data_IF_664274663943
#
_entry.id   IF_664274663943
#
_cell.length_a   1.000
_cell.length_b   1.000
_cell.length_c   1.000
_cell.angle_alpha   90.00
_cell.angle_beta   90.00
_cell.angle_gamma   90.00
#
_symmetry.space_group_name_H-M   'P 1'
#
loop_
_entity.id
_entity.type
_entity.pdbx_description
1 polymer ?
#
# COMPACT_ATOMS: atom_id res chain seq x y z
N UNK A 1 9.44 12.02 40.41
CA UNK A 1 10.55 12.69 39.55
C UNK A 1 10.95 10.91 39.18
N UNK A 2 10.71 10.47 38.16
CA UNK A 2 10.97 8.68 38.61
C UNK A 2 12.59 8.87 37.47
N UNK A 3 13.56 8.89 37.94
CA UNK A 3 14.78 8.72 37.11
C UNK A 3 14.54 7.19 35.97
N UNK A 4 14.64 7.60 34.94
CA UNK A 4 15.05 6.60 34.30
C UNK A 4 16.13 6.07 33.76
N UNK A 5 16.66 4.99 34.46
CA UNK A 5 18.48 4.59 33.91
C UNK A 5 18.23 3.99 32.71
N UNK A 6 19.11 4.49 31.96
CA UNK A 6 19.05 4.08 30.62
C UNK A 6 20.12 2.81 30.68
N UNK A 7 19.43 1.65 30.85
CA UNK A 7 20.37 0.46 30.48
C UNK A 7 20.78 0.18 29.32
N UNK A 8 22.16 0.12 29.35
CA UNK A 8 22.96 0.51 28.17
C UNK A 8 23.45 -1.17 27.88
N UNK A 9 22.42 -2.08 27.18
CA UNK A 9 22.99 -3.56 26.52
C UNK A 9 24.49 -3.46 25.70
N UNK A 10 25.26 -4.07 26.19
CA UNK A 10 26.61 -4.31 25.77
C UNK A 10 26.45 -4.23 24.15
N UNK A 11 26.91 -3.44 23.31
CA UNK A 11 27.00 -3.75 21.66
C UNK A 11 27.60 -5.51 21.38
N UNK A 12 27.30 -6.52 20.56
CA UNK A 12 27.91 -7.97 19.86
C UNK A 12 28.98 -7.18 19.25
N UNK A 13 29.68 -8.34 19.24
CA UNK A 13 31.46 -8.05 18.32
C UNK A 13 30.80 -7.26 16.75
N UNK A 14 31.96 -6.48 16.45
CA UNK A 14 31.88 -6.02 15.29
C UNK A 14 32.04 -6.96 14.17
N UNK A 15 30.78 -6.93 13.43
CA UNK A 15 31.15 -7.46 11.76
C UNK A 15 32.20 -6.70 11.08
N UNK A 16 33.45 -7.29 10.45
CA UNK A 16 34.58 -6.33 9.72
C UNK A 16 33.97 -6.86 8.64
N UNK A 17 33.31 -5.44 7.73
CA UNK A 17 33.18 -5.91 6.56
C UNK A 17 34.03 -5.98 5.78
N UNK A 18 34.73 -6.83 4.57
CA UNK A 18 35.15 -7.16 3.42
C UNK A 18 34.27 -6.06 2.33
N UNK A 19 34.86 -4.95 1.44
CA UNK A 19 34.00 -4.04 0.65
C UNK A 19 34.72 -5.04 -0.43
N UNK A 20 33.71 -6.63 -1.22
CA UNK A 20 34.13 -6.94 -2.28
C UNK A 20 32.98 -6.57 -3.19
N UNK A 21 33.94 -5.67 -4.12
CA UNK A 21 32.53 -5.62 -5.47
C UNK A 21 31.69 -6.37 -6.32
N UNK A 22 30.74 -5.51 -6.96
CA UNK A 22 29.85 -6.15 -7.50
C UNK A 22 30.62 -7.55 -8.50
N UNK A 23 28.68 -8.34 -8.14
CA UNK A 23 28.08 -8.89 -9.26
C UNK A 23 27.01 -9.14 -8.58
N UNK A 24 25.86 -8.50 -9.00
CA UNK A 24 24.12 -8.26 -8.91
C UNK A 24 23.67 -9.73 -9.35
N UNK A 25 23.64 -10.42 -8.39
CA UNK A 25 23.10 -11.74 -8.57
C UNK A 25 22.49 -12.34 -7.25
N UNK A 26 21.04 -12.56 -6.86
CA UNK A 26 20.62 -13.61 -5.98
C UNK A 26 20.92 -12.77 -4.33
N UNK A 27 20.36 -11.61 -4.03
CA UNK A 27 20.44 -11.03 -2.67
C UNK A 27 18.68 -11.94 -2.15
N UNK A 28 18.82 -13.12 -1.83
CA UNK A 28 17.69 -13.84 -1.11
C UNK A 28 18.38 -14.52 0.01
N UNK A 29 18.14 -13.80 1.42
CA UNK A 29 18.44 -14.56 1.83
C UNK A 29 16.91 -15.95 2.31
N UNK A 30 17.77 -16.92 2.54
CA UNK A 30 16.29 -18.09 2.87
C UNK A 30 16.43 -18.43 4.62
N UNK A 31 15.33 -17.55 5.26
CA UNK A 31 15.17 -18.42 6.50
C UNK A 31 14.22 -19.67 6.60
N UNK A 32 14.68 -20.77 6.69
CA UNK A 32 13.97 -22.42 7.09
C UNK A 32 13.47 -21.94 8.37
N UNK A 33 12.16 -21.30 8.14
CA UNK A 33 11.09 -21.08 9.74
C UNK A 33 10.85 -22.47 9.71
N UNK A 34 11.46 -23.43 10.81
CA UNK A 34 10.84 -24.21 11.20
C UNK A 34 9.84 -23.26 12.36
N UNK A 35 9.02 -23.50 12.31
CA UNK A 35 7.78 -23.07 13.17
C UNK A 35 7.11 -24.63 13.34
N UNK A 36 7.73 -25.34 13.90
CA UNK A 36 6.87 -26.75 14.64
C UNK A 36 6.09 -25.88 15.82
N UNK A 37 5.13 -25.99 16.21
CA UNK A 37 3.97 -26.22 16.69
C UNK A 37 4.69 -27.99 17.20
N UNK A 38 4.91 -27.79 18.68
CA UNK A 38 5.45 -29.38 19.27
C UNK A 38 4.42 -30.67 18.74
N UNK A 39 4.56 -31.23 17.89
CA UNK A 39 4.14 -32.52 18.30
C UNK A 39 5.00 -33.96 17.73
N UNK A 40 6.07 -34.18 18.75
CA UNK A 40 6.82 -35.09 18.78
C UNK A 40 6.30 -36.63 18.16
N UNK A 41 6.94 -37.31 17.40
CA UNK A 41 6.49 -38.61 16.26
C UNK A 41 8.02 -39.00 16.20
N UNK A 42 8.52 -39.94 17.45
CA UNK A 42 9.57 -40.82 17.05
C UNK A 42 9.29 -41.77 16.01
N UNK A 43 9.98 -41.86 14.90
CA UNK A 43 10.33 -42.98 14.38
C UNK A 43 11.40 -43.36 13.83
N UNK A 44 12.20 -44.52 14.46
CA UNK A 44 13.38 -45.22 14.54
C UNK A 44 13.44 -45.93 13.65
N UNK A 45 14.69 -46.46 13.26
CA UNK A 45 15.36 -47.63 12.28
C UNK A 45 15.95 -47.31 10.93
N UNK A 46 17.12 -47.52 10.68
CA UNK A 46 17.89 -48.48 9.68
C UNK A 46 17.78 -48.02 8.34
N UNK A 47 18.73 -48.04 7.01
CA UNK A 47 20.21 -48.88 7.49
C UNK A 47 20.69 -48.27 6.76
N UNK A 48 22.36 -48.79 6.59
CA UNK A 48 23.70 -48.10 6.14
C UNK A 48 24.20 -49.19 5.37
N UNK A 49 24.32 -48.24 4.13
CA UNK A 49 25.04 -48.97 3.13
C UNK A 49 26.56 -48.16 2.60
N UNK A 50 27.58 -48.64 2.89
CA UNK A 50 28.88 -48.18 2.76
C UNK A 50 29.38 -48.29 0.65
N UNK A 51 29.36 -47.36 0.08
CA UNK A 51 29.89 -46.98 -1.02
C UNK A 51 31.17 -46.20 -1.13
N UNK A 52 32.38 -47.16 -0.85
CA UNK A 52 33.79 -46.45 -0.64
C UNK A 52 34.41 -46.12 -2.11
N UNK A 53 34.18 -44.69 -2.78
CA UNK A 53 34.62 -44.56 -4.38
C UNK A 53 34.53 -43.00 -4.57
N UNK A 54 36.03 -42.36 -4.08
CA UNK A 54 35.78 -40.93 -4.71
C UNK A 54 36.68 -39.26 -4.15
N UNK A 55 38.21 -40.05 -3.36
CA UNK A 55 38.39 -38.66 -2.44
C UNK A 55 38.44 -37.69 -2.95
N UNK A 56 38.58 -37.28 -4.46
CA UNK A 56 38.98 -36.34 -5.05
C UNK A 56 37.45 -34.84 -4.69
N UNK A 57 36.30 -35.67 -4.98
CA UNK A 57 35.05 -35.05 -5.10
C UNK A 57 34.89 -33.86 -4.09
N UNK A 58 35.11 -34.63 -2.59
CA UNK A 58 34.89 -34.01 -1.36
C UNK A 58 35.44 -32.82 -1.46
N UNK A 59 36.62 -32.23 -1.79
CA UNK A 59 37.56 -30.86 -1.28
C UNK A 59 36.81 -29.46 -2.08
N UNK A 60 36.21 -29.84 -3.61
CA UNK A 60 35.25 -29.23 -3.96
C UNK A 60 34.01 -28.77 -3.35
N UNK A 61 33.06 -29.35 -3.03
CA UNK A 61 31.93 -30.12 -2.52
C UNK A 61 32.32 -28.44 -0.86
N UNK A 62 33.45 -28.93 0.12
CA UNK A 62 34.04 -27.77 0.94
C UNK A 62 34.11 -26.55 0.98
N UNK A 63 34.61 -26.47 -0.32
CA UNK A 63 35.11 -24.78 -0.46
C UNK A 63 34.09 -24.27 -1.19
N UNK A 64 33.00 -24.74 -1.99
CA UNK A 64 31.93 -23.97 -2.15
C UNK A 64 31.08 -23.92 -1.24
N UNK A 65 30.52 -24.75 0.25
CA UNK A 65 29.96 -24.56 0.85
C UNK A 65 30.56 -23.77 2.05
N UNK A 66 31.56 -23.61 2.12
CA UNK A 66 32.33 -22.42 3.40
C UNK A 66 32.36 -21.41 2.41
N UNK A 67 32.24 -20.79 1.24
CA UNK A 67 31.98 -19.45 0.51
C UNK A 67 30.34 -19.25 0.67
N UNK A 68 29.57 -19.93 0.81
CA UNK A 68 28.02 -19.83 0.87
C UNK A 68 27.32 -19.48 2.26
N UNK A 69 28.27 -20.06 2.97
CA UNK A 69 28.15 -19.84 4.57
C UNK A 69 28.64 -18.17 4.56
N UNK A 70 29.41 -17.61 4.27
CA UNK A 70 30.34 -16.51 4.34
C UNK A 70 29.46 -15.61 4.32
N UNK A 71 29.06 -16.04 3.04
CA UNK A 71 27.83 -14.81 2.06
C UNK A 71 26.75 -15.06 2.89
N UNK A 72 25.92 -15.80 3.59
CA UNK A 72 24.87 -16.27 4.18
C UNK A 72 24.80 -14.99 5.58
N UNK A 73 25.89 -15.43 6.02
CA UNK A 73 25.78 -14.44 7.56
C UNK A 73 26.41 -12.49 6.90
N UNK A 74 27.57 -12.70 5.94
CA UNK A 74 27.16 -11.06 5.62
C UNK A 74 26.24 -10.34 5.36
N UNK A 75 25.22 -11.12 4.35
CA UNK A 75 23.67 -10.25 4.27
C UNK A 75 22.92 -10.41 5.43
N UNK A 76 22.99 -11.38 6.57
CA UNK A 76 22.22 -11.50 7.88
C UNK A 76 22.85 -10.11 8.55
N UNK A 77 23.90 -9.75 8.43
CA UNK A 77 24.42 -8.74 9.58
C UNK A 77 24.24 -7.27 8.74
N UNK A 78 24.10 -7.24 7.40
CA UNK A 78 23.43 -6.34 6.39
C UNK A 78 22.13 -5.92 6.75
N UNK A 79 21.11 -6.75 6.70
CA UNK A 79 19.59 -6.87 7.26
C UNK A 79 19.87 -5.97 8.42
N UNK A 80 20.08 -6.51 9.67
CA UNK A 80 20.24 -6.02 10.82
C UNK A 80 20.34 -5.26 10.90
N UNK A 81 21.53 -4.23 10.31
CA UNK A 81 21.78 -2.99 10.47
C UNK A 81 20.91 -2.01 9.96
N UNK A 82 20.58 -2.39 8.87
CA UNK A 82 19.68 -1.50 8.00
C UNK A 82 17.97 -2.07 9.02
N UNK A 83 17.41 -2.69 9.53
CA UNK A 83 16.47 -2.85 10.45
C UNK A 83 16.78 -1.89 12.00
N UNK A 84 17.95 -2.09 12.52
CA UNK A 84 18.21 -1.20 13.71
C UNK A 84 18.12 0.32 13.34
N UNK A 85 18.60 0.85 12.49
CA UNK A 85 18.60 2.26 11.95
C UNK A 85 16.81 2.54 11.52
N UNK A 86 15.81 2.01 11.51
CA UNK A 86 14.78 1.86 10.99
C UNK A 86 13.96 1.51 12.42
N UNK A 87 14.39 1.56 13.80
CA UNK A 87 13.44 1.15 14.94
C UNK A 87 12.78 2.25 15.60
N UNK A 88 11.37 1.63 15.11
CA UNK A 88 10.59 2.49 16.25
C UNK A 88 10.02 2.22 17.74
N UNK A 89 10.08 3.03 18.49
CA UNK A 89 9.69 3.24 19.88
C UNK A 89 7.92 2.89 19.98
N UNK A 90 7.41 2.08 21.15
CA UNK A 90 5.73 2.05 21.17
C UNK A 90 5.18 3.06 20.65
N UNK A 91 5.78 4.28 20.83
CA UNK A 91 4.98 5.45 21.03
C UNK A 91 4.65 5.64 19.46
N UNK A 92 6.17 6.05 18.72
CA UNK A 92 6.50 6.21 17.68
C UNK A 92 5.30 5.14 16.43
N UNK A 93 5.35 4.08 17.19
CA UNK A 93 4.32 2.71 16.42
C UNK A 93 2.92 3.20 16.60
N UNK A 94 2.40 3.77 18.14
CA UNK A 94 1.02 4.26 18.05
C UNK A 94 0.21 5.22 17.32
N UNK A 95 1.66 6.29 16.90
CA UNK A 95 1.33 7.25 16.04
C UNK A 95 1.24 6.98 14.27
N UNK A 96 1.77 6.00 14.47
CA UNK A 96 2.13 5.64 13.00
C UNK A 96 0.39 4.80 12.91
N UNK A 97 -0.02 4.20 13.56
CA UNK A 97 -0.97 3.38 13.53
C UNK A 97 -2.42 4.61 13.66
N UNK A 98 -2.27 6.00 14.14
CA UNK A 98 -3.68 6.34 14.19
C UNK A 98 -3.20 7.58 12.79
N UNK A 99 -1.88 7.74 11.94
CA UNK A 99 -2.05 9.10 11.22
C UNK A 99 -2.47 8.19 9.80
N UNK A 100 -2.51 6.67 10.07
CA UNK A 100 -3.24 6.34 8.75
C UNK A 100 -4.99 6.57 8.79
N UNK A 101 -5.34 6.66 9.80
CA UNK A 101 -7.15 7.15 9.74
C UNK A 101 -7.46 8.12 8.95
N UNK A 102 -6.99 9.26 8.77
CA UNK A 102 -7.60 10.08 8.22
C UNK A 102 -7.78 10.50 6.93
N UNK A 103 -6.96 9.27 6.17
CA UNK A 103 -6.91 9.04 4.58
C UNK A 103 -8.49 8.32 4.77
N UNK A 104 -8.75 7.46 5.44
CA UNK A 104 -9.91 7.05 5.09
C UNK A 104 -11.07 7.59 5.83
N UNK A 105 -11.01 7.95 6.75
CA UNK A 105 -12.20 8.82 7.00
C UNK A 105 -12.80 9.52 6.06
N UNK A 106 -11.75 10.80 5.63
CA UNK A 106 -12.17 11.34 4.50
C UNK A 106 -13.15 10.76 3.77
N UNK A 107 -12.26 9.74 2.67
CA UNK A 107 -12.72 8.74 2.15
C UNK A 107 -13.97 7.91 2.20
N UNK A 108 -14.59 7.83 3.80
CA UNK A 108 -15.83 7.25 3.85
C UNK A 108 -16.85 8.45 3.82
N UNK A 109 -16.04 9.70 4.75
CA UNK A 109 -17.06 11.15 4.63
C UNK A 109 -17.50 11.29 3.41
N UNK A 110 -16.94 11.55 2.34
CA UNK A 110 -16.92 12.13 1.02
C UNK A 110 -17.95 11.45 0.29
N UNK A 111 -17.72 10.19 0.32
CA UNK A 111 -18.84 8.90 -0.46
C UNK A 111 -20.01 9.17 0.15
N UNK A 112 -20.27 9.06 1.32
CA UNK A 112 -21.46 8.91 2.24
C UNK A 112 -22.17 9.68 2.16
N UNK A 113 -21.37 11.51 2.29
CA UNK A 113 -22.02 13.05 2.67
C UNK A 113 -22.68 12.97 1.48
N UNK A 114 -22.22 12.84 0.32
CA UNK A 114 -22.67 12.90 -1.26
C UNK A 114 -21.59 14.34 -1.79
N UNK A 115 -20.64 14.83 -0.88
CA UNK A 115 -19.37 15.57 -1.07
C UNK A 115 -18.76 15.73 -2.05
N UNK A 116 -18.66 14.68 -2.72
CA UNK A 116 -18.29 14.41 -4.15
C UNK A 116 -19.09 15.20 -5.49
N UNK A 117 -20.27 15.61 -5.19
CA UNK A 117 -20.92 16.06 -5.74
C UNK A 117 -20.95 18.16 -5.39
N UNK A 118 -20.20 18.57 -5.83
CA UNK A 118 -20.05 20.23 -6.11
C UNK A 118 -21.09 20.97 -6.41
N UNK A 119 -21.29 22.01 -5.78
CA UNK A 119 -22.43 23.20 -6.44
C UNK A 119 -21.57 23.33 -7.61
N UNK A 120 -20.36 23.37 -7.87
CA UNK A 120 -19.71 24.09 -9.57
C UNK A 120 -20.06 22.89 -10.53
N UNK A 121 -20.23 21.38 -10.06
CA UNK A 121 -20.61 20.29 -11.32
C UNK A 121 -22.32 20.15 -11.30
N UNK A 122 -23.11 21.07 -10.08
CA UNK A 122 -24.41 20.57 -10.74
C UNK A 122 -24.92 22.35 -11.51
N UNK A 123 -24.23 23.15 -10.82
CA UNK A 123 -24.22 24.36 -11.82
C UNK A 123 -23.95 24.50 -13.15
N UNK A 124 -22.89 23.84 -13.45
CA UNK A 124 -21.61 23.73 -14.87
C UNK A 124 -23.17 22.75 -15.52
N UNK A 125 -23.48 21.31 -15.02
CA UNK A 125 -24.31 20.25 -15.44
C UNK A 125 -25.93 20.65 -15.99
N UNK A 126 -26.55 21.95 -15.14
CA UNK A 126 -27.78 22.46 -15.30
C UNK A 126 -27.70 23.22 -16.92
N UNK A 127 -26.72 24.15 -16.62
CA UNK A 127 -26.27 24.79 -18.10
C UNK A 127 -26.23 23.83 -19.63
N UNK A 128 -25.67 22.69 -19.51
CA UNK A 128 -25.77 21.84 -20.48
C UNK A 128 -27.12 21.13 -20.57
N UNK A 129 -27.55 20.95 -19.92
CA UNK A 129 -29.36 20.46 -19.35
C UNK A 129 -29.87 21.01 -20.34
N UNK A 130 -30.22 22.27 -19.84
CA UNK A 130 -30.88 23.56 -20.59
C UNK A 130 -30.85 23.76 -21.89
N UNK A 131 -29.49 23.36 -22.62
CA UNK A 131 -29.38 23.47 -24.14
C UNK A 131 -29.53 22.20 -24.97
N UNK A 132 -29.88 20.96 -24.43
CA UNK A 132 -30.30 19.52 -24.94
C UNK A 132 -31.61 18.73 -24.51
N UNK A 133 -32.45 19.68 -23.75
CA UNK A 133 -33.79 19.12 -23.13
C UNK A 133 -34.32 18.52 -23.73
N UNK A 134 -34.52 18.99 -25.26
CA UNK A 134 -35.40 18.79 -26.33
C UNK A 134 -35.44 17.61 -26.89
N UNK A 135 -34.09 16.69 -26.61
CA UNK A 135 -34.23 15.47 -26.93
C UNK A 135 -33.84 14.27 -25.92
N UNK A 136 -33.74 14.67 -24.59
CA UNK A 136 -33.31 13.82 -23.35
C UNK A 136 -34.07 13.01 -22.37
N UNK A 137 -35.67 14.51 -22.11
CA UNK A 137 -36.16 13.95 -21.20
C UNK A 137 -37.38 12.55 -20.65
N UNK A 138 -36.98 12.10 -21.68
CA UNK A 138 -37.50 10.44 -22.32
C UNK A 138 -36.44 9.51 -21.62
N UNK A 139 -35.20 9.62 -21.14
CA UNK A 139 -34.12 8.67 -20.58
C UNK A 139 -34.02 8.78 -19.38
N UNK A 140 -34.09 9.55 -18.39
CA UNK A 140 -33.90 9.32 -17.40
C UNK A 140 -34.92 8.58 -16.28
N UNK A 141 -34.24 7.15 -15.72
CA UNK A 141 -34.73 6.75 -14.82
C UNK A 141 -34.72 6.78 -13.45
N UNK A 142 -36.31 7.86 -13.10
CA UNK A 142 -35.95 8.15 -12.01
C UNK A 142 -35.69 6.84 -10.46
N UNK A 143 -36.11 5.80 -10.59
CA UNK A 143 -35.32 4.76 -10.00
C UNK A 143 -34.00 4.64 -9.63
N UNK A 144 -33.08 5.09 -10.68
CA UNK A 144 -31.84 5.48 -10.17
C UNK A 144 -31.46 7.00 -8.88
N UNK A 145 -32.90 7.77 -9.00
CA UNK A 145 -32.50 8.65 -7.06
C UNK A 145 -32.50 7.68 -5.95
N UNK A 146 -31.58 7.96 -5.28
CA UNK A 146 -31.53 8.22 -3.41
C UNK A 146 -32.20 8.90 -2.84
N UNK A 147 -33.06 8.47 -1.92
CA UNK A 147 -33.61 9.66 -0.71
C UNK A 147 -33.60 8.88 0.38
N UNK A 148 -32.45 9.10 1.26
CA UNK A 148 -32.03 8.56 2.66
C UNK A 148 -32.12 9.32 3.70
N UNK A 149 -32.87 9.43 5.00
CA UNK A 149 -33.03 10.06 5.77
C UNK A 149 -31.69 10.52 6.61
N UNK A 150 -30.31 9.65 6.65
CA UNK A 150 -29.51 9.63 7.20
C UNK A 150 -28.31 9.99 6.66
N UNK A 151 -28.94 10.19 4.80
CA UNK A 151 -28.00 10.75 3.89
C UNK A 151 -28.47 11.66 3.07
N UNK A 152 -29.24 13.07 3.57
CA UNK A 152 -30.07 13.41 2.76
C UNK A 152 -29.42 13.99 1.68
N UNK A 153 -28.22 14.21 1.29
CA UNK A 153 -27.32 14.91 -0.22
C UNK A 153 -26.75 13.67 -0.88
N UNK A 154 -27.02 12.51 -0.39
CA UNK A 154 -26.42 11.26 -1.14
C UNK A 154 -27.83 10.86 -1.82
N UNK A 155 -28.22 12.08 -3.64
CA UNK A 155 -28.68 11.54 -4.34
C UNK A 155 -28.68 10.47 -4.92
N UNK A 156 -28.04 10.20 -5.19
CA UNK A 156 -27.61 9.05 -6.38
C UNK A 156 -26.10 8.11 -6.28
N UNK A 157 -26.18 6.78 -6.06
CA UNK A 157 -24.60 6.60 -5.83
C UNK A 157 -23.73 7.28 -6.87
N UNK A 158 -22.33 7.22 -6.15
CA UNK A 158 -21.12 8.02 -6.42
C UNK A 158 -20.60 7.32 -8.23
N UNK A 159 -20.08 8.06 -8.91
CA UNK A 159 -19.00 6.71 -9.59
C UNK A 159 -18.47 5.88 -9.26
N UNK A 160 -17.92 4.91 -10.20
CA UNK A 160 -17.51 4.06 -9.65
C UNK A 160 -15.78 4.37 -9.60
N UNK A 161 -15.20 5.32 -10.69
CA UNK A 161 -13.58 5.67 -10.33
C UNK A 161 -13.54 6.39 -9.25
N UNK A 162 -14.13 7.07 -8.23
CA UNK A 162 -14.03 8.01 -7.02
C UNK A 162 -14.19 6.69 -6.02
N UNK A 163 -15.71 5.59 -6.40
CA UNK A 163 -15.43 4.54 -5.57
C UNK A 163 -14.16 3.73 -5.47
N UNK A 164 -13.75 3.19 -6.33
CA UNK A 164 -12.28 2.66 -6.53
C UNK A 164 -11.48 2.81 -5.75
N UNK A 165 -11.28 5.15 -5.91
CA UNK A 165 -10.13 5.36 -4.95
C UNK A 165 -10.20 5.06 -3.54
N UNK A 166 -11.33 5.04 -3.32
CA UNK A 166 -11.56 5.19 -1.57
C UNK A 166 -11.78 4.15 -1.15
N UNK A 167 -12.20 3.01 -1.76
CA UNK A 167 -12.03 1.42 -1.40
C UNK A 167 -10.31 1.11 -1.43
N UNK A 168 -9.74 1.27 -2.01
CA UNK A 168 -8.45 1.43 -1.93
C UNK A 168 -7.52 1.40 -0.38
N UNK A 169 -7.85 2.87 -0.78
CA UNK A 169 -7.75 3.38 0.87
C UNK A 169 -8.50 2.69 2.15
N UNK A 170 -9.83 3.02 1.94
CA UNK A 170 -10.39 2.49 3.17
C UNK A 170 -9.99 0.71 3.30
N UNK A 171 -9.74 -0.20 2.59
CA UNK A 171 -9.75 -1.37 2.78
C UNK A 171 -7.92 -1.56 3.66
N UNK A 172 -7.33 -0.95 2.90
CA UNK A 172 -5.63 -0.56 3.47
C UNK A 172 -5.88 -0.21 4.37
N UNK A 173 -6.36 0.53 5.53
CA UNK A 173 -6.15 1.76 6.58
C UNK A 173 -6.07 0.02 7.87
N UNK A 174 -7.35 -0.77 7.89
CA UNK A 174 -7.66 -1.55 8.79
C UNK A 174 -6.25 -2.11 8.79
N UNK A 175 -5.92 -2.92 8.05
CA UNK A 175 -4.37 -3.49 8.25
C UNK A 175 -2.83 -2.83 8.34
N UNK A 176 -3.08 -1.48 8.19
CA UNK A 176 -1.96 -0.54 8.27
C UNK A 176 -2.30 -0.53 10.06
N UNK A 177 -2.61 -0.16 10.35
CA UNK A 177 -3.25 0.19 11.93
C UNK A 177 -3.13 -0.68 12.94
N UNK A 178 -3.27 -1.88 12.36
CA UNK A 178 -3.17 -3.53 13.51
C UNK A 178 -1.56 -3.85 13.21
N UNK A 179 -1.23 -3.87 11.65
CA UNK A 179 0.54 -4.10 11.87
C UNK A 179 1.35 -3.30 12.87
N UNK A 180 0.89 -1.55 12.57
CA UNK A 180 1.34 -0.60 14.00
C UNK A 180 1.27 -0.78 15.34
N UNK A 181 -0.27 -1.13 15.05
CA UNK A 181 -0.69 -1.39 17.02
C UNK A 181 -0.14 -2.50 17.37
N UNK A 182 -0.16 -3.77 17.19
CA UNK A 182 0.52 -4.46 17.46
C UNK A 182 2.17 -4.78 17.66
N UNK A 183 2.54 -3.77 16.52
CA UNK A 183 4.24 -3.33 17.04
C UNK A 183 4.20 -2.89 18.30
N UNK A 184 3.44 -2.15 18.49
CA UNK A 184 3.75 -1.29 19.59
C UNK A 184 3.30 -2.02 21.01
N UNK A 185 2.59 -3.22 21.35
CA UNK A 185 2.40 -3.68 22.38
C UNK A 185 2.62 -4.72 22.44
N UNK A 186 3.40 -5.85 21.04
CA UNK A 186 2.93 -7.11 21.41
C UNK A 186 4.09 -7.84 20.71
N UNK A 187 5.38 -7.13 19.68
CA UNK A 187 6.34 -7.71 18.70
C UNK A 187 8.04 -7.58 19.67
N UNK A 188 8.64 -8.40 20.19
CA UNK A 188 9.88 -7.81 20.32
C UNK A 188 10.45 -6.95 19.11
N UNK A 189 11.48 -6.48 19.30
CA UNK A 189 12.43 -5.96 18.19
C UNK A 189 12.81 -7.36 17.78
N UNK A 190 13.50 -6.40 16.24
CA UNK A 190 14.16 -7.54 15.57
C UNK A 190 13.52 -8.66 14.32
N UNK A 191 14.15 -9.62 14.15
CA UNK A 191 13.90 -10.06 12.73
C UNK A 191 12.59 -10.78 13.01
N UNK A 192 11.58 -11.27 14.15
CA UNK A 192 10.46 -11.44 13.74
C UNK A 192 8.97 -10.25 13.34
N UNK A 193 10.12 -9.05 13.36
CA UNK A 193 8.77 -7.78 12.88
C UNK A 193 9.37 -7.48 11.16
N UNK A 194 10.23 -8.63 10.47
CA UNK A 194 9.74 -8.91 9.01
C UNK A 194 8.97 -9.53 8.20
N UNK A 195 8.70 -10.50 9.30
CA UNK A 195 8.30 -11.68 8.62
C UNK A 195 6.46 -11.78 9.06
N UNK A 196 6.41 -11.57 10.40
CA UNK A 196 5.23 -10.99 10.77
C UNK A 196 4.03 -10.75 9.74
N UNK A 197 2.91 -11.93 9.69
CA UNK A 197 1.94 -11.80 9.14
C UNK A 197 1.21 -9.81 8.84
N UNK A 198 1.22 -9.74 9.67
CA UNK A 198 0.45 -8.12 10.12
C UNK A 198 1.24 -6.85 8.83
N UNK A 199 2.54 -7.43 9.12
CA UNK A 199 3.06 -6.28 7.85
C UNK A 199 3.14 -7.00 6.70
N UNK A 200 3.05 -8.01 6.26
CA UNK A 200 2.75 -8.73 5.10
C UNK A 200 1.48 -8.76 4.74
N UNK A 201 0.13 -8.28 5.21
CA UNK A 201 -0.69 -7.75 4.81
C UNK A 201 -0.66 -6.30 4.45
N UNK A 202 -0.46 -5.56 5.45
CA UNK A 202 -0.41 -4.26 4.87
C UNK A 202 0.91 -3.86 3.43
N UNK A 203 1.49 -4.50 3.78
CA UNK A 203 2.12 -4.71 2.25
C UNK A 203 1.38 -4.80 0.79
N UNK A 204 0.76 -5.85 1.34
CA UNK A 204 0.23 -6.60 0.42
C UNK A 204 -0.71 -5.68 -0.60
N UNK A 205 -1.48 -4.93 0.90
CA UNK A 205 -3.12 -3.94 0.73
C UNK A 205 -2.32 -2.44 0.29
N UNK A 206 -1.14 -1.81 -0.25
CA UNK A 206 -0.30 -1.09 -0.66
C UNK A 206 -0.76 -1.75 -2.39
N UNK A 207 -0.62 -2.91 -2.46
CA UNK A 207 -0.67 -3.29 -3.89
C UNK A 207 -2.06 -3.54 -4.21
N UNK A 208 -2.85 -3.82 -3.43
CA UNK A 208 -4.43 -4.00 -3.57
C UNK A 208 -4.54 -2.65 -4.01
N UNK A 209 -4.73 -1.47 -3.04
CA UNK A 209 -5.05 0.27 -3.47
C UNK A 209 -4.34 0.68 -4.62
N UNK A 210 -2.89 0.40 -4.80
CA UNK A 210 -2.74 0.66 -6.10
C UNK A 210 -3.33 0.02 -7.31
N UNK A 211 -3.88 -0.64 -7.57
CA UNK A 211 -4.74 -1.49 -8.79
C UNK A 211 -6.11 -0.45 -8.65
N UNK A 212 -6.74 -0.10 -7.31
CA UNK A 212 -7.84 0.15 -7.27
C UNK A 212 -7.89 1.79 -8.32
N UNK A 213 -6.59 2.43 -7.25
CA UNK A 213 -6.01 3.95 -7.89
C UNK A 213 -5.88 3.83 -9.51
N UNK A 214 -5.42 2.67 -10.27
CA UNK A 214 -4.84 2.49 -11.28
C UNK A 214 -6.69 2.79 -12.09
N UNK A 215 -7.64 2.19 -11.46
CA UNK A 215 -8.70 2.47 -12.04
C UNK A 215 -9.30 4.06 -12.20
N UNK A 216 -9.17 4.31 -10.52
CA UNK A 216 -9.78 5.73 -10.24
C UNK A 216 -8.96 6.96 -11.32
N UNK A 217 -7.50 6.28 -11.34
CA UNK A 217 -6.95 7.59 -12.43
C UNK A 217 -7.19 7.71 -14.18
N UNK A 218 -7.95 6.21 -14.63
CA UNK A 218 -8.35 6.05 -16.21
C UNK A 218 -9.62 5.80 -16.15
N UNK A 219 -10.36 5.54 -15.45
CA UNK A 219 -11.26 5.10 -15.92
C UNK A 219 -11.99 3.48 -16.48
N UNK A 220 -10.95 3.41 -17.39
CA UNK A 220 -11.08 2.17 -18.32
C UNK A 220 -10.57 0.72 -17.73
N UNK A 221 -11.38 -0.13 -17.65
CA UNK A 221 -11.28 -1.84 -17.13
C UNK A 221 -10.26 -2.17 -18.05
N UNK A 222 -9.44 -2.17 -19.35
CA UNK A 222 -7.87 -2.80 -19.91
C UNK A 222 -7.38 -2.54 -18.98
N UNK A 223 -6.60 -1.01 -18.44
CA UNK A 223 -5.62 -0.38 -17.96
C UNK A 223 -5.48 -0.79 -16.44
N UNK A 224 -7.00 -1.10 -15.95
CA UNK A 224 -6.98 -1.30 -14.69
C UNK A 224 -6.82 -2.80 -14.51
N UNK A 225 -7.06 -4.32 -15.58
CA UNK A 225 -6.66 -5.56 -15.22
C UNK A 225 -5.35 -5.43 -15.51
N UNK A 226 -4.85 -4.87 -16.67
CA UNK A 226 -3.05 -5.15 -16.06
C UNK A 226 -2.59 -4.67 -15.63
N UNK A 227 -2.82 -3.65 -14.49
CA UNK A 227 -2.63 -3.03 -13.25
C UNK A 227 -2.86 -4.35 -12.48
N UNK A 228 -4.14 -4.83 -12.34
CA UNK A 228 -4.03 -5.64 -11.40
C UNK A 228 -3.50 -6.71 -11.31
N UNK A 229 -3.57 -7.35 -12.67
CA UNK A 229 -2.87 -8.63 -12.39
C UNK A 229 -0.85 -8.35 -11.62
N UNK A 230 -0.35 -7.35 -12.42
CA UNK A 230 0.97 -6.78 -11.64
C UNK A 230 0.55 -6.51 -10.45
N UNK A 231 -0.47 -5.87 -9.80
CA UNK A 231 0.05 -5.67 -8.21
C UNK A 231 -1.01 -7.48 -7.24
N UNK A 232 -1.58 -8.19 -7.97
CA UNK A 232 -2.02 -9.19 -7.61
C UNK A 232 -0.71 -10.56 -7.57
N UNK A 233 0.29 -10.48 -8.60
CA UNK A 233 1.51 -10.90 -8.38
C UNK A 233 2.49 -10.87 -7.32
N UNK A 234 2.63 -9.37 -7.18
CA UNK A 234 3.36 -8.22 -5.88
C UNK A 234 2.57 -8.13 -4.41
N UNK A 235 1.41 -8.61 -4.46
CA UNK A 235 0.01 -9.15 -3.41
C UNK A 235 0.61 -10.23 -2.93
N UNK A 236 0.65 -11.07 -3.76
CA UNK A 236 0.97 -13.02 -3.68
C UNK A 236 2.33 -13.19 -3.36
N UNK A 237 3.70 -12.45 -3.66
CA UNK A 237 5.04 -12.38 -3.13
C UNK A 237 4.91 -11.54 -1.66
N UNK A 238 4.46 -11.28 -0.92
CA UNK A 238 4.57 -10.70 0.43
C UNK A 238 3.99 -11.99 0.84
N UNK A 239 3.84 -12.76 0.47
CA UNK A 239 3.61 -13.92 1.66
C UNK A 239 4.46 -15.32 1.24
N UNK A 240 5.38 -14.95 0.65
CA UNK A 240 6.22 -15.73 0.22
C UNK A 240 7.18 -15.98 1.62
N UNK A 241 7.95 -17.39 2.14
CA UNK A 241 8.76 -17.55 2.59
C UNK A 241 9.72 -16.46 2.90
N UNK A 242 10.50 -15.43 1.88
CA UNK A 242 11.61 -14.86 1.77
C UNK A 242 10.91 -13.35 1.22
N UNK A 243 11.29 -12.57 2.02
CA UNK A 243 10.99 -11.16 1.89
C UNK A 243 12.17 -10.45 1.57
N UNK A 244 12.07 -9.36 0.45
CA UNK A 244 13.07 -8.69 -0.02
C UNK A 244 12.58 -7.43 -0.28
N UNK A 245 12.90 -6.45 1.34
CA UNK A 245 12.07 -5.45 0.95
C UNK A 245 12.76 -3.93 0.22
N UNK A 246 14.00 -4.20 -0.35
CA UNK A 246 14.14 -3.07 -1.87
C UNK A 246 13.76 -3.49 -2.34
N UNK A 247 13.25 -4.70 -3.01
CA UNK A 247 12.34 -5.32 -4.35
C UNK A 247 11.40 -5.11 -4.25
N UNK A 248 10.79 -5.05 -2.53
CA UNK A 248 9.38 -4.40 -2.67
C UNK A 248 9.21 -3.41 -2.68
N UNK A 249 10.00 -2.42 -2.46
CA UNK A 249 10.13 -0.53 -2.84
C UNK A 249 9.79 -0.60 -4.56
N UNK A 250 11.02 -1.00 -4.64
CA UNK A 250 10.83 -0.66 -6.29
C UNK A 250 9.74 -1.26 -7.06
N UNK A 251 8.64 -2.42 -6.38
CA UNK A 251 7.43 -2.98 -6.74
C UNK A 251 6.21 -1.56 -6.73
N UNK A 252 6.56 -1.26 -5.67
CA UNK A 252 5.43 -0.18 -4.54
C UNK A 252 5.66 1.39 -6.20
N UNK A 253 6.98 1.48 -6.03
CA UNK A 253 7.31 2.39 -6.84
C UNK A 253 6.13 2.65 -8.23
N UNK A 254 7.04 1.42 -9.20
CA UNK A 254 6.45 1.10 -10.31
C UNK A 254 5.27 1.03 -10.18
N UNK A 255 4.49 0.70 -9.55
CA UNK A 255 2.49 0.60 -9.02
C UNK A 255 1.97 2.01 -8.73
N UNK A 256 2.89 2.97 -8.56
CA UNK A 256 2.86 4.37 -8.06
C UNK A 256 2.95 4.90 -9.99
N UNK A 257 4.20 4.77 -9.97
CA UNK A 257 4.36 5.29 -11.53
C UNK A 257 3.05 5.01 -12.44
N UNK A 258 2.54 3.63 -12.19
CA UNK A 258 1.80 3.09 -13.50
C UNK A 258 0.49 3.54 -12.94
N UNK A 259 -0.21 3.99 -11.85
CA UNK A 259 -1.32 5.41 -11.90
C UNK A 259 -0.95 6.42 -11.78
N UNK A 260 0.15 6.77 -12.15
CA UNK A 260 0.38 8.10 -12.78
C UNK A 260 0.68 8.47 -13.99
N UNK A 261 0.61 7.38 -15.29
CA UNK A 261 0.94 7.47 -16.04
C UNK A 261 -0.42 8.03 -17.16
N UNK A 262 -1.79 7.43 -16.69
CA UNK A 262 -3.46 7.79 -17.13
C UNK A 262 -3.30 9.97 -17.13
N UNK A 263 -3.08 10.38 -15.81
CA UNK A 263 -3.07 11.73 -15.04
C UNK A 263 -2.37 12.33 -16.39
N UNK A 264 -0.73 12.20 -16.27
CA UNK A 264 0.31 12.52 -17.69
C UNK A 264 -0.22 12.66 -18.33
N UNK A 265 -0.91 11.43 -19.66
CA UNK A 265 -1.64 11.24 -20.80
C UNK A 265 -2.27 12.07 -21.34
N UNK A 266 -3.51 12.24 -20.40
CA UNK A 266 -4.28 13.17 -20.45
C UNK A 266 -4.00 15.07 -20.48
N UNK A 267 -2.92 15.02 -20.39
CA UNK A 267 -2.40 16.74 -20.12
C UNK A 267 -2.41 17.39 -18.68
N UNK A 268 -3.10 16.28 -17.84
CA UNK A 268 -3.03 17.54 -16.58
C UNK A 268 -1.87 17.40 -16.03
N UNK A 269 -0.55 18.02 -16.28
CA UNK A 269 0.30 18.70 -15.58
C UNK A 269 0.74 19.04 -14.17
N UNK A 270 -0.47 19.98 -13.97
CA UNK A 270 -0.32 20.87 -12.75
C UNK A 270 -1.16 19.66 -11.62
N UNK A 271 -1.23 18.69 -12.35
CA UNK A 271 -2.23 17.62 -11.28
C UNK A 271 -1.35 16.67 -11.06
N UNK A 272 -0.48 16.02 -11.74
CA UNK A 272 0.63 15.32 -12.30
C UNK A 272 1.80 15.79 -11.24
N UNK A 273 1.85 17.17 -11.05
CA UNK A 273 3.01 17.44 -10.17
C UNK A 273 2.89 17.76 -9.12
N UNK A 274 1.49 18.39 -8.51
CA UNK A 274 1.04 17.82 -7.42
C UNK A 274 1.26 16.84 -6.88
N UNK A 275 1.07 15.77 -7.63
CA UNK A 275 1.20 14.16 -7.04
C UNK A 275 2.95 14.21 -6.94
N UNK A 276 3.31 14.37 -7.98
CA UNK A 276 4.80 13.96 -7.95
C UNK A 276 5.30 14.76 -6.87
N UNK A 277 5.19 15.81 -6.47
CA UNK A 277 6.03 16.45 -4.81
C UNK A 277 4.90 15.88 -3.93
N UNK A 278 4.27 15.92 -3.71
CA UNK A 278 3.52 14.95 -2.63
C UNK A 278 4.17 13.71 -2.55
N UNK A 279 4.26 13.26 -3.27
CA UNK A 279 5.08 11.48 -3.25
C UNK A 279 6.46 11.26 -3.12
N UNK A 280 6.66 12.31 -3.68
CA UNK A 280 8.24 13.03 -3.76
C UNK A 280 8.50 12.85 -1.90
N UNK A 281 8.50 13.81 -1.59
CA UNK A 281 8.27 14.00 -0.12
C UNK A 281 7.73 13.60 0.52
N UNK A 282 6.56 12.68 0.48
CA UNK A 282 6.44 11.33 1.16
C UNK A 282 7.34 9.95 1.08
N UNK A 283 7.72 9.91 -0.08
CA UNK A 283 8.84 8.66 -0.20
C UNK A 283 9.99 9.30 0.06
N UNK A 284 10.58 9.97 0.29
CA UNK A 284 11.50 11.20 0.39
C UNK A 284 11.72 10.11 2.19
N UNK A 285 10.43 11.02 3.19
CA UNK A 285 10.87 10.51 4.21
C UNK A 285 10.19 8.91 4.92
N UNK A 286 9.83 8.31 4.17
CA UNK A 286 9.72 6.89 3.59
C UNK A 286 11.22 5.79 3.86
N UNK A 287 11.80 6.30 2.71
CA UNK A 287 12.81 5.79 2.18
C UNK A 287 14.22 6.30 3.31
N UNK A 288 14.48 7.31 3.74
CA UNK A 288 15.52 8.11 4.68
C UNK A 288 15.32 8.04 5.76
N UNK A 289 14.14 8.07 6.47
CA UNK A 289 14.11 8.12 7.78
C UNK A 289 14.55 9.25 8.36
N UNK A 290 14.59 11.03 7.76
CA UNK A 290 15.33 11.65 8.34
C UNK A 290 15.06 12.12 9.90
N UNK A 291 14.26 11.95 10.49
CA UNK A 291 13.30 12.15 11.86
C UNK A 291 13.29 11.11 12.41
N UNK A 292 14.42 9.83 11.93
CA UNK A 292 14.05 8.34 12.52
C UNK A 292 12.69 8.14 12.59
N UNK A 293 12.14 6.98 13.63
CA UNK A 293 10.66 6.48 13.61
C UNK A 293 9.29 7.60 13.36
N UNK A 294 9.63 8.77 13.43
CA UNK A 294 8.66 9.77 13.35
C UNK A 294 8.65 9.88 11.99
N UNK A 295 9.59 10.09 10.87
CA UNK A 295 9.24 10.18 9.78
C UNK A 295 8.04 8.68 8.60
N UNK A 296 8.04 7.74 9.29
CA UNK A 296 7.17 7.19 9.18
C UNK A 296 5.41 7.92 9.17
N UNK A 297 5.30 8.08 10.46
CA UNK A 297 4.16 9.06 11.12
C UNK A 297 3.92 10.53 9.75
N UNK A 298 4.93 11.03 9.36
CA UNK A 298 4.89 11.99 8.40
C UNK A 298 4.31 11.68 7.47
N UNK A 299 5.30 10.54 7.03
CA UNK A 299 4.63 10.22 5.63
C UNK A 299 3.36 9.65 5.40
N UNK A 300 2.67 9.31 6.29
CA UNK A 300 1.02 8.96 6.28
C UNK A 300 0.60 10.12 6.54
N UNK A 301 0.56 11.08 6.93
CA UNK A 301 0.30 12.61 7.30
C UNK A 301 0.40 13.08 5.73
N UNK A 302 1.14 13.07 5.12
CA UNK A 302 1.60 13.43 3.84
C UNK A 302 0.47 12.56 2.84
N UNK A 303 0.80 11.65 2.91
CA UNK A 303 -0.52 10.76 2.19
C UNK A 303 -2.21 10.74 1.96
N UNK A 304 -2.50 11.15 3.57
CA UNK A 304 -3.55 11.94 3.66
C UNK A 304 -4.18 12.61 2.96
N UNK A 305 -3.29 13.80 2.22
CA UNK A 305 -3.89 14.39 1.03
C UNK A 305 -4.00 14.07 -0.27
N UNK A 306 -3.39 13.04 -0.50
CA UNK A 306 -3.45 12.52 -2.07
C UNK A 306 -5.17 12.26 -1.94
N UNK A 307 -5.58 11.76 -1.05
CA UNK A 307 -7.53 11.24 -1.29
C UNK A 307 -8.28 12.50 -2.06
N UNK A 308 -8.40 13.63 -1.19
CA UNK A 308 -9.18 14.25 -2.13
C UNK A 308 -8.64 14.92 -3.29
N UNK A 309 -7.17 15.03 -3.87
CA UNK A 309 -6.56 15.09 -5.18
C UNK A 309 -7.35 14.22 -6.04
N UNK A 310 -7.10 12.99 -5.67
CA UNK A 310 -7.45 11.62 -6.52
C UNK A 310 -8.74 11.47 -7.04
N UNK A 311 -9.74 12.08 -5.74
CA UNK A 311 -10.87 11.37 -5.90
C UNK A 311 -11.73 13.06 -6.33
N UNK A 312 -11.25 13.77 -6.65
CA UNK A 312 -11.38 15.23 -7.66
C UNK A 312 -11.04 14.82 -8.89
N UNK A 313 -10.00 14.10 -9.42
CA UNK A 313 -9.47 13.97 -10.42
C UNK A 313 -10.20 12.72 -11.62
N UNK A 314 -10.74 11.71 -10.51
CA UNK A 314 -11.33 10.47 -10.57
C UNK A 314 -13.00 10.98 -10.91
N UNK A 315 -13.45 11.97 -10.60
CA UNK A 315 -14.66 12.83 -11.17
C UNK A 315 -15.00 13.47 -12.19
N UNK A 316 -13.60 13.49 -12.76
CA UNK A 316 -12.95 14.59 -14.65
C UNK A 316 -13.22 13.37 -15.29
N UNK A 317 -13.09 11.97 -15.15
CA UNK A 317 -13.17 11.35 -16.21
C UNK A 317 -14.15 10.75 -16.37
N UNK A 318 -14.18 10.49 -18.49
CA UNK A 318 -15.29 10.40 -19.19
C UNK A 318 -16.81 9.11 -18.20
N UNK A 319 -15.51 8.27 -17.67
CA UNK A 319 -16.33 6.93 -17.09
C UNK A 319 -17.32 7.55 -15.66
N UNK A 320 -16.68 8.50 -15.06
CA UNK A 320 -17.86 9.05 -14.00
C UNK A 320 -18.78 10.34 -14.50
N UNK A 321 -18.89 10.73 -15.66
CA UNK A 321 -19.85 11.62 -16.25
C UNK A 321 -21.61 11.22 -16.35
N UNK A 322 -21.87 10.07 -16.72
CA UNK A 322 -22.60 9.18 -17.03
C UNK A 322 -23.63 9.29 -15.80
N UNK A 323 -22.76 8.83 -14.55
CA UNK A 323 -23.58 8.86 -13.16
C UNK A 323 -23.53 10.30 -12.38
N UNK A 324 -22.76 11.13 -12.80
CA UNK A 324 -22.54 12.57 -12.59
C UNK A 324 -23.99 13.07 -12.70
N UNK A 325 -24.20 13.00 -14.08
CA UNK A 325 -25.71 13.36 -14.90
C UNK A 325 -27.15 13.11 -14.33
N UNK A 326 -27.19 11.78 -14.02
CA UNK A 326 -28.11 11.26 -13.01
C UNK A 326 -27.60 11.44 -11.32
N UNK A 327 -26.93 11.41 -10.79
CA UNK A 327 -26.89 12.26 -9.35
C UNK A 327 -27.42 14.05 -9.82
N UNK A 328 -26.71 14.76 -10.52
CA UNK A 328 -27.34 15.91 -10.90
C UNK A 328 -28.61 16.24 -11.16
N UNK A 329 -29.50 15.18 -11.75
CA UNK A 329 -30.67 15.44 -11.81
C UNK A 329 -31.82 14.93 -10.58
N UNK A 330 -31.02 13.91 -10.01
CA UNK A 330 -31.88 13.52 -8.88
C UNK A 330 -31.65 14.86 -7.43
N UNK A 331 -30.52 15.09 -7.57
CA UNK A 331 -30.71 16.47 -6.65
C UNK A 331 -31.70 17.70 -7.16
N UNK A 332 -31.39 18.05 -8.27
CA UNK A 332 -32.16 19.04 -8.81
C UNK A 332 -33.92 18.78 -8.36
N UNK A 333 -34.46 17.72 -8.63
CA UNK A 333 -35.42 16.90 -8.48
C UNK A 333 -35.76 16.94 -6.74
N UNK A 334 -34.65 17.07 -6.03
CA UNK A 334 -34.69 17.00 -4.39
C UNK A 334 -35.08 18.19 -4.02
N UNK A 335 -34.84 19.62 -4.57
CA UNK A 335 -34.67 20.62 -4.66
C UNK A 335 -36.30 21.45 -4.95
N UNK A 336 -36.75 20.56 -5.53
CA UNK A 336 -38.05 20.89 -6.00
C UNK A 336 -37.97 21.86 -7.39
N UNK A 337 -36.80 22.20 -7.93
CA UNK A 337 -36.00 23.26 -9.17
C UNK A 337 -36.26 22.41 -10.91
N UNK A 338 -37.13 21.08 -10.42
CA UNK A 338 -37.94 20.69 -11.69
C UNK A 338 -39.19 20.74 -11.64
N UNK A 339 -40.34 21.57 -11.48
CA UNK A 339 -41.71 21.43 -11.42
C UNK A 339 -42.37 21.98 -13.00
#
# INVERSE_FOLDING_TARGET
>A
MNSFERSTTPVPASCSISEDDDNDSNDAVSLSFSGSDETTVYSDDSDTTTISGGSNRRRRDKQEQSKTDAKTSSKECEVGKYMAGREMTPFQERMNAVTVLPGAFYCIMILLSGGWLSKSIIEGNEYDHTMNDNLNNALFDDSQCISWSWFPNLHALPPLPPVAAAMGIVLHAPFSFIYHWRYAHRLPPGLARTTHWSRRMDQAMIHFCSACMSYATTGRLDFFLVNFLYNADCFYRQFLTRVQPRRNQMRIGISVVAYMIPILRRGEFLLGSKLCVLFGISGWFFSTYPIGGWSHSVFHILLAFAPPILISAALELPASQSQLRVAVHCASLAKGLVS
#
